data_IF_197815963553
#
_entry.id   IF_197815963553
#
_cell.length_a   1.000
_cell.length_b   1.000
_cell.length_c   1.000
_cell.angle_alpha   90.00
_cell.angle_beta   90.00
_cell.angle_gamma   90.00
#
_symmetry.space_group_name_H-M   'P 1'
#
loop_
_entity.id
_entity.type
_entity.pdbx_description
1 polymer ?
#
# COMPACT_ATOMS: atom_id res chain seq x y z
N UNK A 1 9.18 -7.91 20.49
CA UNK A 1 9.75 -6.99 19.84
C UNK A 1 9.38 -6.19 19.07
N UNK A 2 8.54 -6.25 17.66
CA UNK A 2 8.09 -6.45 16.32
C UNK A 2 7.00 -4.57 16.87
N UNK A 3 6.13 -4.94 17.87
CA UNK A 3 5.54 -3.56 18.47
C UNK A 3 6.19 -2.39 18.64
N UNK A 4 7.60 -2.82 19.64
CA UNK A 4 7.93 -1.68 20.35
C UNK A 4 8.55 -1.00 19.25
N UNK A 5 9.89 -1.69 17.74
CA UNK A 5 9.95 -0.69 16.76
C UNK A 5 9.01 -0.21 16.37
N UNK A 6 7.54 -0.52 15.89
CA UNK A 6 6.65 -0.40 15.22
C UNK A 6 6.60 1.47 15.76
N UNK A 7 5.75 1.41 17.37
CA UNK A 7 5.80 2.76 17.80
C UNK A 7 6.88 3.58 17.47
N UNK A 8 8.32 3.46 17.98
CA UNK A 8 8.94 4.18 17.83
C UNK A 8 9.76 4.81 16.43
N UNK A 9 9.46 3.89 15.88
CA UNK A 9 9.66 4.36 14.13
C UNK A 9 8.82 5.36 13.81
N UNK A 10 7.52 5.89 14.51
CA UNK A 10 6.71 6.67 14.16
C UNK A 10 7.56 8.07 14.71
N UNK A 11 8.54 8.30 15.10
CA UNK A 11 9.89 9.32 15.31
C UNK A 11 10.47 9.05 14.45
N UNK A 12 10.98 10.69 13.68
CA UNK A 12 11.61 10.65 12.46
C UNK A 12 13.18 10.25 13.07
N UNK A 13 13.11 10.62 13.83
CA UNK A 13 14.69 10.46 14.45
C UNK A 13 15.27 9.14 14.37
N UNK A 14 14.00 8.13 14.97
CA UNK A 14 14.49 7.04 14.56
C UNK A 14 14.03 6.00 13.06
N UNK A 15 13.55 6.83 12.82
CA UNK A 15 13.71 6.37 10.67
C UNK A 15 14.87 6.74 10.32
N UNK A 16 15.55 7.80 11.05
CA UNK A 16 16.86 7.77 10.31
C UNK A 16 17.83 7.06 10.73
N UNK A 17 17.75 7.12 12.26
CA UNK A 17 18.87 6.12 12.72
C UNK A 17 18.59 4.74 12.11
N UNK A 18 17.29 4.27 11.68
CA UNK A 18 17.50 2.93 10.99
C UNK A 18 18.07 2.97 9.73
N UNK A 19 18.02 4.08 9.02
CA UNK A 19 18.71 4.28 8.02
C UNK A 19 20.00 4.37 7.59
N UNK A 20 20.83 4.84 9.05
CA UNK A 20 21.81 4.57 8.94
C UNK A 20 22.74 3.27 9.17
N UNK A 21 21.66 3.01 9.26
CA UNK A 21 21.81 0.91 9.72
C UNK A 21 22.16 0.33 8.07
N UNK A 22 22.97 -0.52 7.93
CA UNK A 22 23.51 -1.15 7.00
C UNK A 22 22.69 -3.00 7.09
N UNK A 23 21.54 -2.89 7.99
CA UNK A 23 20.58 -3.95 7.97
C UNK A 23 19.30 -3.79 7.50
N UNK A 24 18.88 -2.59 6.64
CA UNK A 24 17.76 -2.25 6.21
C UNK A 24 17.07 -3.06 5.08
N UNK A 25 18.09 -3.53 4.24
CA UNK A 25 18.07 -4.04 2.93
C UNK A 25 18.17 -5.70 3.40
N UNK A 26 18.27 -6.41 4.52
CA UNK A 26 18.36 -7.46 4.96
C UNK A 26 16.47 -7.43 5.92
N UNK A 27 16.55 -6.49 6.30
CA UNK A 27 14.86 -6.71 6.97
C UNK A 27 14.15 -5.95 5.97
N UNK A 28 14.08 -5.45 5.05
CA UNK A 28 13.58 -5.94 3.94
C UNK A 28 13.28 -6.89 2.80
N UNK A 29 14.27 -7.96 3.06
CA UNK A 29 14.07 -9.18 2.33
C UNK A 29 13.33 -10.20 3.67
N UNK A 30 13.43 -10.12 4.72
CA UNK A 30 12.89 -10.56 5.68
C UNK A 30 11.37 -10.50 5.92
N UNK A 31 10.90 -8.91 5.67
CA UNK A 31 9.19 -8.77 5.42
C UNK A 31 8.79 -9.31 4.55
N UNK A 32 9.35 -9.32 3.45
CA UNK A 32 9.06 -10.08 2.32
C UNK A 32 8.62 -11.59 1.92
N UNK A 33 9.45 -12.25 2.62
CA UNK A 33 9.70 -12.89 2.84
C UNK A 33 8.30 -13.57 3.96
N UNK A 34 8.28 -13.02 5.15
CA UNK A 34 7.47 -13.53 6.16
C UNK A 34 5.80 -12.98 5.63
N UNK A 35 5.90 -12.28 4.90
CA UNK A 35 4.31 -11.57 4.17
C UNK A 35 4.03 -13.37 3.07
N UNK A 36 4.73 -13.27 2.86
CA UNK A 36 4.76 -14.58 1.54
C UNK A 36 4.05 -15.38 2.52
N UNK A 37 5.32 -16.17 3.62
CA UNK A 37 4.71 -17.17 4.21
C UNK A 37 3.57 -16.96 4.98
N UNK A 38 3.24 -16.32 5.87
CA UNK A 38 2.12 -15.87 6.31
C UNK A 38 0.77 -15.93 5.35
N UNK A 39 0.59 -15.46 3.80
CA UNK A 39 -0.16 -15.31 3.16
C UNK A 39 -0.25 -17.15 2.88
N UNK A 40 0.85 -18.12 2.42
CA UNK A 40 0.76 -19.57 1.88
C UNK A 40 0.06 -19.95 3.67
N UNK A 41 0.29 -19.60 4.85
CA UNK A 41 -0.27 -20.64 5.91
C UNK A 41 -1.54 -20.01 6.05
N UNK A 42 -1.87 -18.89 6.03
CA UNK A 42 -3.50 -18.36 6.26
C UNK A 42 -4.56 -17.77 5.05
N UNK A 43 -4.13 -17.83 3.85
CA UNK A 43 -4.50 -17.15 2.71
C UNK A 43 -6.35 -16.88 2.40
N UNK A 44 -7.11 -18.05 3.11
CA UNK A 44 -8.41 -17.47 2.96
C UNK A 44 -9.26 -16.89 4.23
N UNK A 45 -8.06 -16.76 5.49
CA UNK A 45 -8.85 -16.45 6.48
C UNK A 45 -7.70 -16.10 7.41
N UNK A 46 -7.79 -14.75 7.49
CA UNK A 46 -6.43 -14.15 8.64
C UNK A 46 -6.89 -14.17 10.16
N UNK A 47 -5.49 -14.93 11.13
CA UNK A 47 -5.92 -15.18 12.19
C UNK A 47 -6.74 -13.47 12.88
N UNK A 48 -7.38 -13.43 14.31
CA UNK A 48 -7.80 -12.42 14.57
C UNK A 48 -6.50 -11.43 14.93
N UNK A 49 -6.79 -10.37 14.96
CA UNK A 49 -5.82 -9.15 14.87
C UNK A 49 -4.87 -9.08 16.23
N UNK A 50 -5.70 -10.14 16.74
CA UNK A 50 -4.79 -9.80 19.05
C UNK A 50 -3.86 -10.89 18.79
N UNK A 51 -3.73 -11.76 17.50
CA UNK A 51 -2.98 -12.70 17.63
C UNK A 51 -1.58 -12.47 17.47
N UNK A 52 -0.64 -12.96 17.92
CA UNK A 52 0.77 -12.53 17.88
C UNK A 52 1.44 -12.30 16.54
N UNK A 53 0.74 -14.16 16.03
CA UNK A 53 0.99 -13.73 14.31
C UNK A 53 0.49 -12.40 13.54
N UNK A 54 -0.13 -12.38 13.96
CA UNK A 54 -1.27 -11.00 13.44
C UNK A 54 -0.52 -9.73 13.80
N UNK A 55 -0.38 -9.31 14.96
CA UNK A 55 0.34 -8.77 15.55
C UNK A 55 1.95 -8.47 14.92
N UNK A 56 2.59 -9.33 14.81
CA UNK A 56 4.00 -9.18 14.55
C UNK A 56 4.01 -8.83 12.72
N UNK A 57 3.07 -9.19 11.79
CA UNK A 57 2.91 -9.22 10.36
C UNK A 57 2.59 -7.92 10.03
N UNK A 58 1.56 -6.99 11.02
CA UNK A 58 1.33 -5.89 11.35
C UNK A 58 2.10 -5.15 11.52
N UNK A 59 3.29 -5.19 12.48
CA UNK A 59 3.89 -4.54 12.94
C UNK A 59 5.53 -4.16 12.17
N UNK A 60 5.95 -5.40 11.43
CA UNK A 60 6.96 -5.11 10.43
C UNK A 60 6.18 -4.32 9.27
N UNK A 61 5.10 -4.54 8.68
CA UNK A 61 4.32 -3.32 7.57
C UNK A 61 4.41 -2.10 8.00
N UNK A 62 3.91 -2.41 9.32
CA UNK A 62 3.81 -0.61 10.02
C UNK A 62 5.68 -0.07 10.25
N UNK A 63 6.63 -0.48 10.28
CA UNK A 63 7.96 0.03 10.47
C UNK A 63 8.12 0.40 9.05
N UNK A 64 7.71 -0.49 8.16
CA UNK A 64 7.92 -0.36 6.50
C UNK A 64 7.32 0.83 5.78
N UNK A 65 5.78 0.98 6.61
CA UNK A 65 5.16 2.06 5.84
C UNK A 65 5.59 3.38 7.05
N UNK A 66 5.84 3.31 7.85
CA UNK A 66 6.41 4.50 8.55
C UNK A 66 8.14 4.85 8.55
N UNK A 67 9.04 3.91 7.52
CA UNK A 67 10.00 4.19 6.48
C UNK A 67 9.45 4.79 5.54
N UNK A 68 8.53 4.24 4.54
CA UNK A 68 8.12 5.09 3.51
C UNK A 68 7.84 6.71 3.57
N UNK A 69 7.35 6.91 5.21
CA UNK A 69 6.84 8.02 5.47
C UNK A 69 7.38 9.64 5.31
N UNK A 70 8.76 8.79 5.61
CA UNK A 70 10.13 10.04 5.15
C UNK A 70 10.92 9.67 3.67
N UNK A 71 11.14 11.55 2.85
CA UNK A 71 11.59 11.46 2.29
C UNK A 71 13.08 10.12 1.95
N UNK A 72 14.10 10.02 2.74
CA UNK A 72 15.37 9.37 2.60
C UNK A 72 15.01 7.87 2.85
N UNK A 73 13.88 7.49 3.44
CA UNK A 73 13.86 6.26 3.48
C UNK A 73 12.30 5.83 2.36
N UNK A 74 11.77 6.66 1.99
CA UNK A 74 11.06 6.35 0.32
C UNK A 74 12.49 5.98 -0.95
N UNK A 75 13.40 7.16 -0.77
CA UNK A 75 14.11 7.41 -1.97
C UNK A 75 15.57 5.68 -1.73
N UNK A 76 15.58 5.13 -0.76
CA UNK A 76 16.19 3.97 0.22
C UNK A 76 15.65 2.69 -0.53
N UNK A 77 14.40 2.63 -0.15
CA UNK A 77 13.06 1.58 -0.79
C UNK A 77 12.95 1.70 -2.19
N UNK A 78 12.96 2.39 -2.68
CA UNK A 78 12.74 2.35 -4.36
C UNK A 78 14.25 2.46 -4.87
N UNK A 79 15.64 2.55 -4.52
CA UNK A 79 16.40 2.06 -4.95
C UNK A 79 17.49 0.57 -4.66
N UNK A 80 17.50 0.68 -3.45
CA UNK A 80 17.61 -0.50 -2.86
C UNK A 80 16.90 -2.01 -3.59
N UNK A 81 17.49 -3.12 -3.88
CA UNK A 81 17.13 -4.14 -4.56
C UNK A 81 16.12 -4.54 -3.43
N UNK A 82 16.52 -5.03 -1.93
CA UNK A 82 15.33 -5.80 -1.50
C UNK A 82 14.09 -5.16 -0.88
N UNK A 83 14.24 -3.73 -0.92
CA UNK A 83 13.10 -2.49 -0.88
C UNK A 83 12.27 -2.69 -2.37
N UNK A 84 12.66 -3.20 -3.38
CA UNK A 84 12.10 -3.44 -4.44
C UNK A 84 11.16 -4.46 -4.94
N UNK A 85 11.86 -5.27 -4.35
CA UNK A 85 11.85 -6.74 -4.04
C UNK A 85 10.49 -6.83 -3.49
N UNK A 86 10.44 -6.27 -1.96
CA UNK A 86 8.86 -6.18 -0.74
C UNK A 86 7.97 -5.14 -1.41
N UNK A 87 8.43 -4.18 -2.48
CA UNK A 87 7.48 -3.26 -3.17
C UNK A 87 6.16 -4.33 -3.81
N UNK A 88 7.13 -5.33 -4.90
CA UNK A 88 6.62 -6.65 -6.04
C UNK A 88 5.54 -7.37 -4.88
N UNK A 89 6.54 -7.66 -3.84
CA UNK A 89 5.66 -8.62 -3.31
C UNK A 89 4.21 -8.34 -2.78
N UNK A 90 4.62 -6.90 -1.95
CA UNK A 90 3.40 -6.54 -1.32
C UNK A 90 1.84 -5.96 -2.77
N UNK A 91 2.50 -5.82 -3.65
CA UNK A 91 1.64 -5.49 -5.18
C UNK A 91 1.06 -6.85 -5.13
N UNK A 92 1.98 -7.86 -5.17
CA UNK A 92 1.15 -9.34 -5.74
C UNK A 92 0.08 -9.83 -4.71
N UNK A 93 0.64 -9.31 -3.31
CA UNK A 93 -0.45 -9.99 -2.41
C UNK A 93 -1.36 -9.20 -1.99
N UNK A 94 -1.25 -7.94 -2.24
CA UNK A 94 -2.77 -7.47 -1.81
C UNK A 94 -3.88 -7.76 -2.50
N UNK A 95 -4.28 -8.34 -3.63
CA UNK A 95 -5.35 -8.90 -4.26
C UNK A 95 -6.02 -10.36 -3.71
N UNK A 96 -4.67 -10.84 -3.16
CA UNK A 96 -5.26 -12.04 -2.51
C UNK A 96 -5.86 -11.84 -0.81
N UNK A 97 -5.54 -10.70 -0.60
CA UNK A 97 -5.87 -10.91 1.24
C UNK A 97 -7.01 -10.99 1.23
N UNK A 98 -7.20 -11.68 2.23
CA UNK A 98 -9.02 -11.73 2.10
C UNK A 98 -9.83 -10.29 2.85
N UNK A 99 -10.82 -10.21 2.51
CA UNK A 99 -11.84 -9.41 3.14
C UNK A 99 -12.08 -9.60 4.88
N UNK A 100 -12.35 -8.13 5.30
CA UNK A 100 -12.34 -8.62 6.60
C UNK A 100 -11.55 -8.63 7.78
N UNK A 101 -11.09 -10.07 7.46
CA UNK A 101 -10.26 -10.52 8.29
C UNK A 101 -8.84 -9.77 7.74
N UNK A 102 -8.42 -9.57 6.74
CA UNK A 102 -7.36 -9.05 5.87
C UNK A 102 -7.18 -7.43 5.95
N UNK A 103 -8.72 -7.07 6.54
CA UNK A 103 -8.26 -5.34 6.30
C UNK A 103 -7.58 -4.84 7.20
N UNK A 104 -7.12 -5.30 8.15
CA UNK A 104 -5.99 -4.12 9.13
C UNK A 104 -4.30 -4.06 8.23
N UNK A 105 -4.57 -5.71 7.37
CA UNK A 105 -3.00 -5.92 6.61
C UNK A 105 -2.93 -4.85 5.45
N UNK A 106 -4.60 -5.22 5.00
CA UNK A 106 -4.35 -4.11 3.38
C UNK A 106 -4.46 -2.45 4.03
N UNK A 107 -4.73 -2.39 5.04
CA UNK A 107 -4.54 -0.49 5.05
C UNK A 107 -3.23 -0.51 5.40
N UNK A 108 -2.36 -1.22 6.28
CA UNK A 108 -0.75 -1.25 6.26
C UNK A 108 -0.08 -0.69 5.07
N UNK A 109 -0.09 -1.96 4.09
CA UNK A 109 0.42 -1.66 2.80
C UNK A 109 -0.63 -0.93 1.80
N UNK A 110 -1.54 -0.15 1.72
CA UNK A 110 -2.01 0.62 1.01
C UNK A 110 -1.16 1.94 1.76
N UNK A 111 -0.75 2.10 2.90
CA UNK A 111 -0.49 3.76 3.22
C UNK A 111 1.23 3.03 3.01
N UNK A 112 1.94 1.95 2.76
CA UNK A 112 3.35 1.83 2.37
C UNK A 112 3.37 2.13 0.72
N UNK A 113 2.23 1.49 -0.22
CA UNK A 113 2.11 1.94 -2.02
C UNK A 113 2.04 3.21 -1.97
N UNK A 114 1.24 4.12 -0.86
CA UNK A 114 0.75 5.79 -1.34
C UNK A 114 1.94 6.29 -0.65
N UNK A 115 2.44 5.87 0.32
CA UNK A 115 3.89 6.65 0.68
C UNK A 115 4.97 6.48 -0.31
N UNK A 116 5.13 5.33 -0.64
CA UNK A 116 6.16 5.37 -2.20
C UNK A 116 5.61 6.05 -3.21
N UNK A 117 4.40 6.10 -3.60
CA UNK A 117 3.88 7.23 -4.68
C UNK A 117 3.95 8.51 -4.34
N UNK A 118 4.45 9.09 -3.28
CA UNK A 118 4.91 10.30 -3.41
C UNK A 118 6.30 10.76 -4.01
N UNK A 119 7.10 9.72 -4.49
CA UNK A 119 8.12 9.44 -4.67
C UNK A 119 8.00 9.40 -6.59
N UNK A 120 8.53 10.41 -7.17
CA UNK A 120 9.06 10.12 -9.13
C UNK A 120 9.18 8.52 -9.16
N UNK A 121 10.06 8.15 -8.75
CA UNK A 121 10.67 6.95 -8.69
C UNK A 121 10.15 6.01 -8.66
N UNK A 122 9.11 6.48 -7.09
CA UNK A 122 8.22 5.45 -7.13
C UNK A 122 6.76 4.82 -7.41
N UNK A 123 6.85 6.26 -8.37
CA UNK A 123 4.98 6.08 -9.23
C UNK A 123 5.72 4.89 -10.54
N UNK A 124 7.11 5.59 -11.18
CA UNK A 124 7.48 4.82 -12.30
C UNK A 124 7.60 2.78 -11.52
N UNK A 125 7.56 2.51 -10.63
CA UNK A 125 7.67 1.36 -10.01
C UNK A 125 6.45 1.31 -10.19
N UNK A 126 5.21 1.58 -9.57
CA UNK A 126 3.84 0.98 -9.01
C UNK A 126 3.16 1.41 -10.13
N UNK A 127 3.05 2.30 -10.68
CA UNK A 127 1.84 3.01 -11.60
C UNK A 127 1.42 1.79 -12.66
N UNK A 128 2.01 1.08 -13.12
CA UNK A 128 1.98 0.01 -14.69
C UNK A 128 1.52 -1.33 -14.28
N UNK A 129 1.39 -1.72 -12.52
CA UNK A 129 0.76 -2.96 -12.13
C UNK A 129 -0.44 -3.52 -12.04
N UNK A 130 -0.45 -4.50 -13.30
CA UNK A 130 -1.74 -4.93 -13.10
C UNK A 130 -2.66 -5.51 -11.91
N UNK A 131 -1.88 -6.36 -10.81
CA UNK A 131 -2.55 -6.82 -9.29
C UNK A 131 -2.66 -5.70 -8.77
N UNK A 132 -1.74 -3.98 -9.12
CA UNK A 132 -2.49 -3.31 -7.61
C UNK A 132 -3.52 -2.75 -7.89
N UNK A 133 -3.80 -2.16 -9.75
CA UNK A 133 -4.61 -1.85 -10.13
C UNK A 133 -6.09 -2.67 -10.08
N UNK A 134 -5.76 -3.92 -10.14
CA UNK A 134 -7.12 -5.30 -9.71
C UNK A 134 -7.62 -4.75 -8.33
N UNK A 135 -6.78 -5.13 -7.32
CA UNK A 135 -6.59 -4.54 -5.63
C UNK A 135 -7.23 -3.25 -5.72
N UNK A 136 -6.84 -2.19 -6.18
CA UNK A 136 -7.55 -0.83 -5.69
C UNK A 136 -8.60 -0.79 -6.30
N UNK A 137 -9.45 -1.35 -7.63
CA UNK A 137 -10.33 -1.87 -8.31
C UNK A 137 -11.82 -2.15 -7.25
N UNK A 138 -11.29 -3.52 -6.89
CA UNK A 138 -11.90 -4.37 -5.79
C UNK A 138 -12.57 -3.88 -4.46
N UNK A 139 -11.20 -2.79 -3.75
CA UNK A 139 -11.25 -2.08 -2.42
C UNK A 139 -12.61 -1.23 -2.91
N UNK A 140 -12.22 -0.61 -4.34
CA UNK A 140 -13.38 0.92 -4.31
C UNK A 140 -14.42 0.54 -4.58
N UNK A 141 -14.70 -0.72 -5.08
CA UNK A 141 -16.21 -1.03 -5.42
C UNK A 141 -16.73 -2.13 -4.22
N UNK A 142 -16.32 -2.31 -2.87
CA UNK A 142 -16.40 -2.47 -1.82
C UNK A 142 -17.47 -1.99 -0.93
N UNK A 143 -18.21 -2.62 -0.66
CA UNK A 143 -19.32 -1.91 0.47
C UNK A 143 -19.03 -1.68 2.31
N UNK A 144 -18.12 -2.57 2.29
CA UNK A 144 -17.70 -3.16 3.71
C UNK A 144 -16.63 -2.20 4.36
N UNK A 145 -15.81 -1.20 3.94
CA UNK A 145 -15.04 -0.53 4.64
C UNK A 145 -15.08 0.98 4.27
N UNK A 146 -14.65 1.80 4.43
CA UNK A 146 -14.52 3.47 3.83
C UNK A 146 -13.63 3.62 4.32
N UNK A 147 -12.86 3.47 4.92
CA UNK A 147 -11.31 3.56 5.35
C UNK A 147 -10.51 2.98 4.23
N UNK A 148 -10.40 1.71 3.84
CA UNK A 148 -9.75 1.15 3.30
C UNK A 148 -9.79 1.58 1.61
N UNK A 149 -11.49 2.23 0.99
CA UNK A 149 -11.89 3.19 -0.17
C UNK A 149 -11.10 4.71 -0.08
N UNK A 150 -11.29 5.14 1.09
CA UNK A 150 -10.12 6.38 1.08
C UNK A 150 -8.94 6.35 0.87
N UNK A 151 -8.43 5.09 1.35
CA UNK A 151 -6.77 5.06 1.13
C UNK A 151 -6.42 4.40 -0.50
N UNK A 152 -7.03 3.62 -1.41
CA UNK A 152 -7.40 2.62 -2.26
C UNK A 152 -7.70 4.11 -3.13
N UNK A 153 -8.65 5.02 -3.56
CA UNK A 153 -8.89 5.82 -4.20
C UNK A 153 -7.53 6.87 -4.00
N UNK A 154 -6.99 7.38 -2.65
CA UNK A 154 -5.67 8.35 -2.61
C UNK A 154 -4.52 8.19 -3.15
N UNK A 155 -4.25 6.42 -3.13
CA UNK A 155 -3.50 5.60 -3.85
C UNK A 155 -3.62 5.90 -5.16
N UNK A 156 -4.54 5.89 -5.71
CA UNK A 156 -4.93 5.39 -7.16
C UNK A 156 -5.23 7.04 -7.67
N UNK A 157 -5.65 7.95 -7.21
CA UNK A 157 -5.20 9.68 -7.58
C UNK A 157 -3.92 9.72 -7.99
N UNK A 158 -3.05 8.98 -6.68
CA UNK A 158 -1.62 9.75 -6.68
C UNK A 158 -0.80 8.87 -7.61
N UNK A 159 -1.22 8.04 -8.49
CA UNK A 159 -1.09 7.21 -9.69
C UNK A 159 -1.43 7.57 -10.75
N UNK A 160 -2.53 8.23 -11.13
CA UNK A 160 -3.07 9.25 -11.94
C UNK A 160 -2.56 10.25 -12.11
N UNK A 161 -2.15 11.06 -11.09
CA UNK A 161 -1.55 12.52 -11.31
C UNK A 161 -0.11 12.52 -12.73
N UNK A 162 -0.16 12.98 -13.30
CA UNK A 162 0.93 13.75 -14.28
C UNK A 162 0.59 12.42 -15.29
N UNK A 163 0.17 11.40 -15.42
CA UNK A 163 0.37 10.44 -15.95
C UNK A 163 1.46 10.55 -17.50
N UNK A 164 3.07 9.99 -17.22
CA UNK A 164 3.84 10.48 -18.59
C UNK A 164 3.35 10.02 -20.07
N UNK A 165 2.43 8.75 -19.60
CA UNK A 165 2.47 7.83 -21.10
C UNK A 165 0.70 7.45 -20.70
N UNK A 166 0.39 7.92 -21.82
CA UNK A 166 -1.11 7.87 -22.42
C UNK A 166 -1.66 6.23 -22.31
N UNK A 167 -1.04 5.07 -22.56
CA UNK A 167 -1.09 3.85 -22.50
C UNK A 167 -1.03 3.49 -20.66
N UNK A 168 -0.65 3.91 -19.69
CA UNK A 168 -0.77 3.85 -18.67
C UNK A 168 -2.68 4.03 -18.25
N UNK A 169 -2.31 5.26 -18.45
CA UNK A 169 -3.95 5.63 -18.29
C UNK A 169 -5.01 4.93 -18.80
N UNK A 170 -4.87 4.80 -20.19
CA UNK A 170 -5.81 3.59 -20.76
C UNK A 170 -6.11 2.31 -19.69
N UNK A 171 -4.80 1.58 -19.48
CA UNK A 171 -5.06 0.49 -18.65
C UNK A 171 -4.99 0.51 -17.22
N UNK A 172 -5.29 2.02 -16.76
CA UNK A 172 -5.98 2.31 -15.33
C UNK A 172 -7.50 2.32 -15.84
N UNK A 173 -7.91 2.92 -16.73
CA UNK A 173 -8.87 3.02 -17.53
C UNK A 173 -10.10 1.79 -17.52
N UNK A 174 -9.31 0.54 -17.95
CA UNK A 174 -9.60 -0.74 -18.02
C UNK A 174 -10.21 -1.85 -17.07
N UNK A 175 -9.17 -1.02 -15.45
CA UNK A 175 -9.61 -2.36 -14.31
C UNK A 175 -10.18 -1.12 -13.60
N UNK A 176 -10.53 0.39 -13.19
CA UNK A 176 -11.47 0.79 -13.07
C UNK A 176 -12.47 1.42 -13.11
N UNK A 177 -13.55 0.70 -11.97
CA UNK A 177 -14.73 0.85 -12.92
C UNK A 177 -15.34 2.87 -12.82
N UNK A 178 -15.19 2.96 -13.89
CA UNK A 178 -15.75 4.38 -14.33
C UNK A 178 -17.00 5.16 -13.10
N UNK A 179 -18.54 3.89 -13.77
CA UNK A 179 -19.74 3.99 -13.38
C UNK A 179 -19.85 4.06 -11.82
N UNK A 180 -18.88 3.44 -11.21
CA UNK A 180 -18.62 3.16 -9.70
C UNK A 180 -18.11 4.05 -9.15
N UNK A 181 -16.97 5.09 -9.63
CA UNK A 181 -16.60 6.03 -9.18
C UNK A 181 -17.22 7.92 -9.59
N UNK A 182 -18.18 7.08 -10.65
CA UNK A 182 -19.39 8.51 -10.85
C UNK A 182 -20.13 8.11 -9.71
N UNK A 183 -20.71 7.60 -9.41
CA UNK A 183 -21.12 7.27 -8.03
C UNK A 183 -21.27 7.53 -6.68
N UNK A 184 -19.51 7.52 -6.38
CA UNK A 184 -18.67 8.02 -5.58
C UNK A 184 -18.62 9.35 -5.31
N UNK A 185 -19.13 10.76 -6.32
CA UNK A 185 -18.94 11.46 -6.25
C UNK A 185 -20.18 12.60 -5.25
N UNK A 186 -21.59 11.23 -4.91
CA UNK A 186 -22.47 11.63 -4.33
C UNK A 186 -22.06 11.31 -2.48
N UNK A 187 -20.75 10.37 -2.94
CA UNK A 187 -21.09 9.75 -1.13
C UNK A 187 -21.06 10.97 -0.06
N UNK A 188 -21.32 10.68 0.84
CA UNK A 188 -21.41 11.33 2.34
C UNK A 188 -20.39 11.66 3.13
N UNK A 189 -19.06 10.77 2.73
CA UNK A 189 -17.89 11.46 2.93
C UNK A 189 -16.98 12.22 2.01
N UNK A 190 -16.40 12.98 2.55
CA UNK A 190 -15.90 14.16 1.58
C UNK A 190 -14.64 14.13 0.65
N UNK A 191 -14.02 12.56 1.55
CA UNK A 191 -12.71 12.30 1.14
C UNK A 191 -12.71 11.49 0.15
N UNK A 192 -13.62 10.72 -0.03
CA UNK A 192 -13.86 9.82 -1.00
C UNK A 192 -14.96 10.66 -2.20
N UNK A 193 -15.56 11.54 -1.98
CA UNK A 193 -16.05 12.63 -3.34
C UNK A 193 -14.86 13.15 -3.75
N UNK A 194 -13.58 13.80 -2.76
CA UNK A 194 -12.81 14.23 -3.60
C UNK A 194 -11.39 13.59 -4.57
N UNK A 195 -11.17 12.19 -3.81
CA UNK A 195 -10.83 11.40 -4.74
C UNK A 195 -11.25 10.91 -6.09
N UNK A 196 -12.75 10.71 -5.87
CA UNK A 196 -12.96 10.14 -7.34
C UNK A 196 -13.03 10.95 -7.97
N UNK A 197 -13.73 12.96 -7.62
CA UNK A 197 -13.39 13.54 -8.81
C UNK A 197 -12.14 14.01 -9.66
N UNK A 198 -11.77 13.95 -8.49
CA UNK A 198 -9.99 14.41 -9.19
C UNK A 198 -9.72 12.96 -9.95
N UNK A 199 -9.75 11.84 -9.65
CA UNK A 199 -9.44 10.95 -10.88
C UNK A 199 -10.28 10.44 -11.86
N UNK A 200 -11.20 11.24 -11.97
CA UNK A 200 -12.44 11.14 -13.17
C UNK A 200 -12.15 12.56 -14.62
N UNK A 201 -11.39 13.37 -14.23
CA UNK A 201 -10.79 14.49 -14.79
C UNK A 201 -9.57 14.45 -15.11
N UNK A 202 -8.98 13.21 -14.82
CA UNK A 202 -7.67 12.60 -15.88
C UNK A 202 -7.85 11.77 -16.98
#
# INVERSE_FOLDING_TARGET
>A
MGNLVWKASRLQSVVELLLTTNKLAEFFCLVSSTLASFMETYGRELPDVKCDETQFILSMGGIVANLAAVPEGRQFIVSDFNGKELIEQIIKLLPIIPCVSGDPLKRILLMVLYNISINQSGIVLIQDQKPLLYALSQIVVSELTPELKVLALRLLESITFEIPNGLVLIKIQQYIPRDKLELLKDSTDAETRQYSNNILQT
#
